data_IF_833773525831
#
_entry.id   IF_833773525831
#
_cell.length_a   1.000
_cell.length_b   1.000
_cell.length_c   1.000
_cell.angle_alpha   90.00
_cell.angle_beta   90.00
_cell.angle_gamma   90.00
#
_symmetry.space_group_name_H-M   'P 1'
#
loop_
_entity.id
_entity.type
_entity.pdbx_description
1 polymer ?
#
# COMPACT_ATOMS: atom_id res chain seq x y z
N UNK A 1 -78.69 -9.37 -23.10
CA UNK A 1 -77.16 -8.71 -22.31
C UNK A 1 -76.36 -9.00 -23.57
N UNK A 2 -75.94 -7.67 -24.15
CA UNK A 2 -74.19 -8.29 -24.70
C UNK A 2 -73.41 -7.70 -24.07
N UNK A 3 -72.29 -8.92 -24.04
CA UNK A 3 -70.90 -8.40 -23.61
C UNK A 3 -69.90 -8.47 -24.37
N UNK A 4 -69.71 -7.25 -24.92
CA UNK A 4 -68.06 -7.28 -25.88
C UNK A 4 -66.90 -7.50 -25.06
N UNK A 5 -66.43 -8.64 -25.85
CA UNK A 5 -65.23 -8.94 -25.40
C UNK A 5 -64.16 -8.11 -26.05
N UNK A 6 -63.19 -6.59 -25.98
CA UNK A 6 -62.47 -6.03 -26.35
C UNK A 6 -60.91 -7.13 -26.99
N UNK A 7 -60.58 -7.35 -27.85
CA UNK A 7 -59.31 -8.40 -28.23
C UNK A 7 -58.07 -7.13 -28.35
N UNK A 8 -57.28 -7.01 -27.50
CA UNK A 8 -56.11 -6.51 -27.57
C UNK A 8 -55.04 -6.82 -28.22
N UNK A 9 -55.16 -6.75 -29.42
CA UNK A 9 -53.90 -7.34 -31.29
C UNK A 9 -52.56 -6.38 -30.61
N UNK A 10 -51.78 -7.18 -29.80
CA UNK A 10 -50.75 -7.30 -30.10
C UNK A 10 -49.82 -6.96 -31.23
N UNK A 11 -49.67 -5.93 -32.06
CA UNK A 11 -48.82 -5.48 -33.00
C UNK A 11 -47.63 -5.77 -32.45
N UNK A 12 -46.77 -7.34 -33.27
CA UNK A 12 -45.11 -7.50 -32.89
C UNK A 12 -45.00 -6.59 -33.87
N UNK A 13 -44.46 -5.42 -33.69
CA UNK A 13 -43.20 -4.74 -34.26
C UNK A 13 -41.87 -5.74 -34.18
N UNK A 14 -41.21 -6.59 -35.53
CA UNK A 14 -40.04 -7.04 -35.25
C UNK A 14 -38.95 -6.19 -35.74
N UNK A 15 -37.90 -6.16 -35.16
CA UNK A 15 -36.53 -5.03 -34.97
C UNK A 15 -36.07 -5.91 -36.20
N UNK A 16 -35.58 -4.93 -37.53
CA UNK A 16 -34.98 -5.50 -38.56
C UNK A 16 -32.99 -5.53 -38.17
N UNK A 17 -32.51 -6.45 -39.13
CA UNK A 17 -31.08 -7.18 -38.52
C UNK A 17 -30.35 -6.16 -38.74
N UNK A 18 -30.65 -4.96 -39.58
CA UNK A 18 -29.28 -4.12 -39.93
C UNK A 18 -29.81 -2.87 -38.44
N UNK A 19 -30.63 -2.71 -37.82
CA UNK A 19 -31.20 -1.97 -36.62
C UNK A 19 -30.50 -2.68 -35.40
N UNK A 20 -30.22 -4.12 -35.39
CA UNK A 20 -29.67 -4.69 -34.22
C UNK A 20 -28.08 -4.80 -34.57
N UNK A 21 -27.63 -5.08 -35.55
CA UNK A 21 -26.51 -4.71 -36.19
C UNK A 21 -25.71 -3.45 -35.90
N UNK A 22 -26.37 -1.99 -36.29
CA UNK A 22 -25.69 -1.01 -35.73
C UNK A 22 -25.52 -0.76 -34.43
N UNK A 23 -26.43 -1.13 -33.73
CA UNK A 23 -26.38 -1.55 -32.13
C UNK A 23 -25.34 -1.63 -31.24
N UNK A 24 -25.24 -3.51 -31.79
CA UNK A 24 -23.78 -3.72 -31.19
C UNK A 24 -22.55 -3.09 -31.89
N UNK A 25 -22.47 -2.36 -32.82
CA UNK A 25 -21.37 -1.95 -33.50
C UNK A 25 -21.03 -0.57 -32.72
N UNK A 26 -22.41 0.59 -32.55
CA UNK A 26 -22.23 1.29 -31.29
C UNK A 26 -21.79 0.77 -30.04
N UNK A 27 -22.28 0.02 -29.23
CA UNK A 27 -21.90 -0.42 -28.01
C UNK A 27 -20.11 -1.05 -27.77
N UNK A 28 -20.22 -1.77 -28.41
CA UNK A 28 -18.67 -2.39 -28.65
C UNK A 28 -17.42 -1.06 -28.72
N UNK A 29 -18.12 0.16 -29.59
CA UNK A 29 -17.00 1.16 -29.71
C UNK A 29 -17.08 1.88 -28.25
N UNK A 30 -18.23 2.22 -28.09
CA UNK A 30 -18.37 2.94 -26.73
C UNK A 30 -17.78 2.16 -25.48
N UNK A 31 -18.15 0.57 -25.63
CA UNK A 31 -17.41 -0.08 -24.71
C UNK A 31 -15.98 0.06 -24.56
N UNK A 32 -15.30 -0.10 -25.46
CA UNK A 32 -13.97 0.02 -25.79
C UNK A 32 -13.20 1.06 -25.18
N UNK A 33 -13.25 1.71 -25.10
CA UNK A 33 -12.73 3.80 -24.46
C UNK A 33 -12.92 3.57 -23.01
N UNK A 34 -14.78 2.92 -22.59
CA UNK A 34 -14.70 2.86 -21.50
C UNK A 34 -13.86 1.45 -20.60
N UNK A 35 -12.98 0.62 -21.23
CA UNK A 35 -12.78 -0.07 -20.63
C UNK A 35 -11.31 -0.02 -20.22
N UNK A 36 -10.78 0.98 -21.31
CA UNK A 36 -9.34 0.72 -21.26
C UNK A 36 -9.27 2.24 -19.93
N UNK A 37 -10.04 3.47 -19.39
CA UNK A 37 -10.39 4.72 -18.77
C UNK A 37 -10.58 3.54 -17.44
N UNK A 38 -11.42 2.66 -17.31
CA UNK A 38 -11.60 1.79 -15.89
C UNK A 38 -10.37 1.55 -15.63
N UNK A 39 -9.40 0.64 -16.13
CA UNK A 39 -8.01 -0.04 -15.55
C UNK A 39 -6.98 1.38 -14.67
N UNK A 40 -6.95 2.07 -15.56
CA UNK A 40 -6.03 3.09 -14.67
C UNK A 40 -7.21 3.54 -13.59
N UNK A 41 -8.20 3.88 -13.66
CA UNK A 41 -9.38 4.20 -12.61
C UNK A 41 -9.10 3.50 -11.43
N UNK A 42 -9.21 2.09 -11.98
CA UNK A 42 -8.56 0.81 -10.59
C UNK A 42 -7.41 1.10 -10.15
N UNK A 43 -6.16 1.29 -10.61
CA UNK A 43 -5.16 1.47 -10.43
C UNK A 43 -4.95 2.47 -9.07
N UNK A 44 -5.50 3.83 -9.72
CA UNK A 44 -5.75 5.12 -8.96
C UNK A 44 -6.22 5.09 -7.63
N UNK A 45 -7.60 4.13 -7.93
CA UNK A 45 -8.26 3.33 -6.76
C UNK A 45 -7.56 2.87 -5.48
N UNK A 46 -6.24 1.85 -6.04
CA UNK A 46 -5.58 1.37 -5.14
C UNK A 46 -4.45 1.59 -4.33
N UNK A 47 -4.08 3.11 -5.59
CA UNK A 47 -2.86 3.84 -4.95
C UNK A 47 -3.62 4.90 -3.57
N UNK A 48 -4.53 5.38 -3.68
CA UNK A 48 -5.34 6.29 -3.23
C UNK A 48 -5.65 5.56 -1.92
N UNK A 49 -6.14 4.39 -2.23
CA UNK A 49 -6.23 3.39 -0.69
C UNK A 49 -4.98 3.36 0.19
N UNK A 50 -3.77 2.45 -0.40
CA UNK A 50 -2.65 2.67 0.05
C UNK A 50 -2.14 3.73 0.71
N UNK A 51 -2.06 4.77 0.46
CA UNK A 51 -1.77 6.23 1.07
C UNK A 51 -2.46 6.22 2.10
N UNK A 52 -4.16 6.46 2.31
CA UNK A 52 -4.70 6.39 2.82
C UNK A 52 -4.34 5.64 4.23
N UNK A 53 -3.90 4.33 3.92
CA UNK A 53 -4.24 3.38 5.13
C UNK A 53 -2.32 3.66 5.45
N UNK A 54 -1.44 3.89 4.71
CA UNK A 54 -0.35 4.12 5.65
C UNK A 54 -0.43 5.42 6.55
N UNK A 55 -1.25 6.45 6.34
CA UNK A 55 -1.39 7.33 6.99
C UNK A 55 -2.57 7.40 7.96
N UNK A 56 -2.73 6.63 8.16
CA UNK A 56 -3.46 5.81 9.35
C UNK A 56 -3.03 4.84 10.21
N UNK A 57 -1.95 4.14 9.41
CA UNK A 57 -0.78 3.75 10.04
C UNK A 57 0.02 4.49 10.89
N UNK A 58 0.48 5.10 10.42
CA UNK A 58 1.12 6.60 11.33
C UNK A 58 0.65 7.24 12.17
N UNK A 59 -0.87 7.63 12.28
CA UNK A 59 -1.75 7.56 13.38
C UNK A 59 -1.70 7.06 14.29
N UNK A 60 -1.73 5.90 14.15
CA UNK A 60 -2.11 4.32 14.99
C UNK A 60 -0.50 4.37 15.58
N UNK A 61 0.86 4.60 14.81
CA UNK A 61 2.21 4.63 15.36
C UNK A 61 2.24 5.85 16.34
N UNK A 62 1.94 6.51 16.46
CA UNK A 62 2.09 8.05 16.79
C UNK A 62 1.23 8.22 18.47
N UNK A 63 -0.05 7.45 18.11
CA UNK A 63 -0.65 6.93 19.33
C UNK A 63 -0.39 5.62 20.36
N UNK A 64 0.75 5.02 19.80
CA UNK A 64 0.82 3.84 20.60
C UNK A 64 2.49 4.88 21.20
N UNK A 65 3.31 5.79 20.44
CA UNK A 65 4.14 6.29 20.91
C UNK A 65 3.95 7.60 21.73
N UNK A 66 2.63 7.89 21.97
CA UNK A 66 1.81 8.93 23.15
C UNK A 66 1.88 8.12 24.28
N UNK A 67 1.67 7.00 24.25
CA UNK A 67 1.30 5.85 25.31
C UNK A 67 2.33 5.10 26.20
N UNK A 68 3.15 4.77 25.36
CA UNK A 68 4.52 4.20 25.55
C UNK A 68 5.84 4.62 25.70
N UNK A 69 5.88 5.47 24.88
CA UNK A 69 6.98 6.48 24.12
C UNK A 69 8.32 5.90 23.67
N UNK A 70 7.83 4.31 23.23
CA UNK A 70 8.51 3.91 22.64
C UNK A 70 7.72 3.03 21.57
N UNK A 71 8.33 2.66 20.35
CA UNK A 71 8.14 1.73 19.77
C UNK A 71 8.68 0.39 19.59
N UNK A 72 8.07 -1.13 19.97
CA UNK A 72 8.12 -1.96 20.29
C UNK A 72 9.02 -2.65 18.71
N UNK A 73 9.91 -3.27 19.16
CA UNK A 73 10.63 -4.31 18.18
C UNK A 73 9.76 -5.14 17.20
N UNK A 74 9.78 -5.10 16.23
CA UNK A 74 8.92 -6.44 15.57
C UNK A 74 9.53 -7.35 15.07
N UNK A 75 8.96 -8.28 15.27
CA UNK A 75 9.18 -9.81 15.50
C UNK A 75 9.57 -10.74 14.12
N UNK A 76 8.43 -10.39 12.89
CA UNK A 76 8.54 -11.45 12.11
C UNK A 76 9.33 -11.57 10.82
N UNK A 77 9.94 -10.11 10.36
CA UNK A 77 11.12 -9.50 9.38
C UNK A 77 12.76 -9.90 10.24
N UNK A 78 12.71 -9.70 11.27
CA UNK A 78 13.76 -9.67 12.15
C UNK A 78 14.74 -8.62 11.71
N UNK A 79 15.85 -8.37 12.88
CA UNK A 79 17.28 -7.47 12.72
C UNK A 79 17.88 -7.67 11.44
N UNK A 80 18.05 -6.82 10.39
CA UNK A 80 18.83 -5.81 9.51
C UNK A 80 19.86 -6.35 9.85
N UNK A 81 20.91 -7.39 9.98
CA UNK A 81 22.18 -8.09 10.22
C UNK A 81 22.93 -7.70 8.86
N UNK A 82 23.06 -6.02 9.03
CA UNK A 82 23.99 -5.48 7.93
C UNK A 82 24.83 -5.01 7.90
N UNK A 83 26.10 -5.75 6.71
CA UNK A 83 27.54 -5.28 7.08
C UNK A 83 27.35 -3.84 7.18
N UNK A 84 29.00 -3.28 7.70
CA UNK A 84 29.36 -2.58 8.03
C UNK A 84 29.12 -1.30 6.52
N UNK A 85 28.26 -0.08 7.13
CA UNK A 85 27.70 0.38 6.13
C UNK A 85 26.37 0.42 5.65
N UNK A 86 25.42 0.07 6.93
CA UNK A 86 24.19 0.29 6.86
C UNK A 86 23.28 0.56 8.33
N UNK A 87 22.43 0.51 8.48
CA UNK A 87 21.77 0.88 9.83
C UNK A 87 21.34 -0.23 10.26
N UNK A 88 21.64 0.00 11.26
CA UNK A 88 20.92 -1.70 12.24
C UNK A 88 19.48 -1.38 12.82
N UNK A 89 18.93 -2.14 12.57
CA UNK A 89 16.97 -1.69 12.11
C UNK A 89 16.11 -3.43 12.21
N UNK A 90 15.15 -3.23 12.35
CA UNK A 90 13.65 -4.37 12.55
C UNK A 90 13.14 -3.72 11.15
N UNK A 91 13.01 -4.82 10.34
CA UNK A 91 12.22 -4.70 9.51
C UNK A 91 10.37 -5.39 9.65
N UNK A 92 9.34 -4.69 9.33
CA UNK A 92 8.26 -5.41 9.79
C UNK A 92 7.45 -5.33 7.99
N UNK A 93 6.55 -6.73 7.37
CA UNK A 93 5.91 -6.15 5.89
C UNK A 93 4.51 -7.05 6.29
N UNK A 94 3.54 -6.27 5.78
CA UNK A 94 2.30 -6.64 4.87
C UNK A 94 1.99 -7.53 4.47
N UNK A 95 2.07 -8.80 4.95
CA UNK A 95 1.69 -10.42 3.79
C UNK A 95 0.67 -10.76 4.13
N UNK A 96 0.26 -11.88 3.67
CA UNK A 96 -0.78 -12.56 3.92
C UNK A 96 -0.38 -14.24 4.12
N UNK A 97 0.96 -14.27 4.42
CA UNK A 97 1.44 -15.63 5.23
C UNK A 97 1.14 -15.94 6.49
N UNK A 98 0.62 -17.17 6.91
CA UNK A 98 0.18 -17.87 7.91
C UNK A 98 1.25 -17.31 8.80
N UNK A 99 0.89 -16.87 10.23
CA UNK A 99 2.18 -16.33 11.42
C UNK A 99 2.47 -15.24 11.24
N UNK A 100 2.44 -14.43 10.29
CA UNK A 100 3.13 -13.03 9.76
C UNK A 100 2.35 -11.50 10.10
N UNK A 101 2.23 -11.15 11.20
CA UNK A 101 1.22 -10.13 11.99
C UNK A 101 1.90 -8.60 11.28
N UNK A 102 1.68 -8.02 10.66
CA UNK A 102 2.28 -6.72 10.64
C UNK A 102 1.72 -5.97 11.25
N UNK A 103 2.65 -5.05 11.47
CA UNK A 103 2.03 -4.30 12.91
C UNK A 103 1.47 -4.57 14.39
N UNK A 104 1.35 -6.38 14.73
CA UNK A 104 0.97 -7.14 15.42
C UNK A 104 0.66 -6.70 16.87
N UNK A 105 1.31 -5.07 17.11
CA UNK A 105 1.36 -4.98 18.19
C UNK A 105 0.38 -3.70 18.52
N UNK A 106 0.08 -3.14 17.03
CA UNK A 106 -0.99 -1.60 16.84
C UNK A 106 -2.09 -2.92 17.49
N UNK A 107 -2.43 -4.17 17.11
CA UNK A 107 -3.47 -4.76 16.76
C UNK A 107 -3.90 -5.20 18.42
N UNK A 108 -3.05 -5.99 18.65
CA UNK A 108 -2.55 -6.37 20.42
C UNK A 108 -2.88 -5.18 21.31
N UNK A 109 -2.82 -4.16 21.46
CA UNK A 109 -3.12 -2.95 21.60
C UNK A 109 -4.33 -2.28 21.55
N UNK A 110 -5.15 -3.08 20.82
CA UNK A 110 -6.21 -2.30 20.11
C UNK A 110 -6.67 -0.68 19.30
N UNK A 111 -5.05 -0.37 19.29
CA UNK A 111 -5.43 0.75 18.33
C UNK A 111 -6.23 0.02 16.47
N UNK A 112 -5.86 -1.02 16.13
CA UNK A 112 -6.52 -1.25 15.13
C UNK A 112 -6.82 -3.00 15.43
N UNK A 113 -8.06 -3.38 14.96
CA UNK A 113 -9.48 -4.29 15.08
C UNK A 113 -8.08 -5.29 13.98
N UNK A 114 -7.73 -4.97 12.79
CA UNK A 114 -7.04 -6.01 11.85
C UNK A 114 -5.76 -5.18 11.41
N UNK A 115 -4.60 -5.69 11.09
CA UNK A 115 -3.52 -5.32 10.60
C UNK A 115 -3.80 -4.63 8.90
N UNK A 116 -3.57 -3.86 8.47
CA UNK A 116 -3.87 -3.79 6.90
C UNK A 116 -2.98 -4.36 6.24
N UNK A 117 -3.91 -4.87 5.13
CA UNK A 117 -3.41 -5.75 4.13
C UNK A 117 -2.90 -4.61 2.79
N UNK A 118 -1.80 -4.79 1.91
CA UNK A 118 -1.92 -4.17 0.93
C UNK A 118 -3.20 -5.25 -0.44
N UNK A 119 -4.18 -4.14 -1.45
CA UNK A 119 -4.90 -4.77 -1.87
C UNK A 119 -4.42 -5.80 -3.01
N UNK A 120 -3.15 -5.90 -3.45
CA UNK A 120 -2.78 -6.76 -4.49
C UNK A 120 -1.40 -7.67 -3.59
N UNK A 121 -0.98 -7.35 -2.29
CA UNK A 121 -0.79 -8.28 -1.63
C UNK A 121 0.19 -9.36 -1.81
N UNK A 122 1.40 -9.18 -2.75
CA UNK A 122 2.69 -9.25 -2.88
C UNK A 122 3.53 -10.53 -2.19
N UNK A 123 3.08 -11.62 -2.15
CA UNK A 123 3.80 -12.69 -1.51
C UNK A 123 5.10 -12.24 -1.06
N UNK A 124 5.63 -12.72 0.10
CA UNK A 124 7.53 -11.92 0.29
C UNK A 124 7.98 -13.63 1.00
N UNK A 125 8.96 -13.53 0.37
CA UNK A 125 10.15 -14.71 1.41
C UNK A 125 10.12 -14.34 2.14
N UNK A 126 10.47 -15.15 3.18
CA UNK A 126 10.55 -15.28 4.68
C UNK A 126 12.12 -15.27 5.15
N UNK A 127 12.98 -14.82 4.61
CA UNK A 127 14.52 -14.61 5.24
C UNK A 127 15.55 -13.32 5.52
N UNK A 128 14.95 -12.76 6.25
CA UNK A 128 16.17 -11.63 7.35
C UNK A 128 16.11 -10.22 6.55
N UNK A 129 15.94 -10.09 5.33
CA UNK A 129 15.93 -8.21 4.37
C UNK A 129 14.99 -8.65 3.66
N UNK A 130 14.26 -7.98 3.74
CA UNK A 130 12.64 -8.02 2.50
C UNK A 130 13.26 -7.53 0.92
N UNK A 131 12.78 -8.65 0.34
CA UNK A 131 12.56 -8.48 -1.60
C UNK A 131 11.70 -7.27 -1.63
N UNK A 132 11.90 -6.26 -1.67
CA UNK A 132 11.06 -5.37 -2.21
C UNK A 132 10.11 -5.14 -3.69
N UNK A 133 10.47 -6.04 -4.42
CA UNK A 133 9.88 -6.28 -5.80
C UNK A 133 8.31 -6.99 -5.14
N UNK A 134 7.40 -6.14 -5.60
CA UNK A 134 6.09 -6.64 -5.26
C UNK A 134 5.06 -5.44 -4.40
N UNK A 135 4.10 -5.01 -4.77
CA UNK A 135 3.20 -4.26 -4.04
C UNK A 135 2.91 -4.69 -2.50
N UNK A 136 3.55 -4.15 -1.56
CA UNK A 136 3.10 -3.80 -0.27
C UNK A 136 3.17 -3.49 0.94
N UNK A 137 3.50 -3.40 1.74
CA UNK A 137 3.42 -2.58 3.01
C UNK A 137 4.60 -2.92 3.69
N UNK A 138 5.42 -2.08 3.58
CA UNK A 138 6.60 -1.75 5.00
C UNK A 138 6.90 -1.15 6.16
N UNK A 139 7.79 -2.14 7.18
CA UNK A 139 7.60 -0.92 8.38
C UNK A 139 9.00 -0.91 8.78
N UNK A 140 9.89 -0.05 9.17
CA UNK A 140 11.53 -0.22 9.44
C UNK A 140 11.21 0.33 10.73
N UNK A 141 12.12 -0.04 12.02
CA UNK A 141 12.66 0.67 12.83
C UNK A 141 14.16 0.50 13.58
N UNK A 142 14.47 1.51 14.33
CA UNK A 142 15.78 1.46 14.34
C UNK A 142 15.61 2.64 16.29
N UNK A 143 15.71 1.60 16.40
CA UNK A 143 15.22 2.06 18.47
C UNK A 143 16.68 3.22 18.49
N UNK A 144 16.11 4.11 19.76
CA UNK A 144 17.79 5.08 20.26
C UNK A 144 18.88 4.28 20.15
N UNK A 145 19.98 4.86 19.65
CA UNK A 145 21.19 4.44 20.49
C UNK A 145 21.84 3.28 19.36
N UNK A 146 21.14 3.17 18.69
CA UNK A 146 21.80 2.25 17.69
C UNK A 146 22.34 2.83 16.45
N UNK A 147 23.61 2.61 16.23
CA UNK A 147 24.79 3.36 14.94
C UNK A 147 24.57 2.95 13.78
N UNK A 148 24.73 3.70 12.76
CA UNK A 148 24.91 3.88 11.46
C UNK A 148 26.65 3.72 11.46
N UNK A 149 27.02 2.50 11.16
CA UNK A 149 28.65 3.02 10.26
C UNK A 149 28.72 3.04 9.08
N UNK A 150 28.89 4.58 8.89
CA UNK A 150 28.95 5.42 7.89
C UNK A 150 28.49 6.19 6.94
N UNK A 151 27.53 7.64 7.93
CA UNK A 151 27.07 8.53 7.80
C UNK A 151 26.64 9.58 8.68
N UNK A 152 26.88 10.87 8.03
CA UNK A 152 26.45 12.30 9.19
C UNK A 152 25.32 12.11 10.20
N UNK A 153 24.67 11.53 10.10
CA UNK A 153 23.49 11.13 11.44
C UNK A 153 23.69 10.40 12.91
N UNK A 154 23.54 11.43 13.72
CA UNK A 154 23.83 10.30 15.15
C UNK A 154 22.20 10.94 15.35
N UNK A 155 21.39 9.33 15.66
CA UNK A 155 20.56 9.18 16.09
C UNK A 155 19.97 9.66 17.45
N UNK A 156 19.98 10.43 18.33
CA UNK A 156 19.83 10.69 20.13
C UNK A 156 18.52 9.78 20.22
N UNK A 157 17.37 9.93 19.60
CA UNK A 157 15.76 9.72 19.45
C UNK A 157 15.74 8.02 18.43
N UNK A 158 14.54 7.56 18.31
CA UNK A 158 14.12 6.62 18.21
C UNK A 158 13.52 7.32 16.84
N UNK A 159 13.75 6.16 15.92
CA UNK A 159 12.89 6.52 14.10
C UNK A 159 12.22 5.34 13.30
N UNK A 160 11.74 5.68 12.94
CA UNK A 160 10.77 4.60 12.07
C UNK A 160 10.66 5.02 10.76
N UNK A 161 10.11 4.60 9.86
CA UNK A 161 9.54 4.74 8.31
C UNK A 161 8.30 3.28 8.46
N UNK A 162 7.57 3.85 7.57
CA UNK A 162 6.78 3.59 6.91
C UNK A 162 6.02 3.13 5.13
N UNK A 163 5.44 2.86 4.70
CA UNK A 163 5.56 3.25 3.14
C UNK A 163 4.71 1.79 2.28
N UNK A 164 4.46 2.28 1.07
CA UNK A 164 4.65 1.12 0.12
C UNK A 164 5.76 0.78 -0.90
N UNK A 165 5.34 0.01 -1.71
CA UNK A 165 6.26 -0.80 -2.50
C UNK A 165 5.10 -0.55 -3.84
N UNK A 166 5.90 -0.63 -5.21
CA UNK A 166 4.78 -0.81 -6.27
C UNK A 166 3.56 -0.50 -6.77
N UNK A 167 3.47 1.15 -6.09
CA UNK A 167 2.48 2.20 -6.30
C UNK A 167 2.39 2.31 -8.06
N UNK A 168 1.10 1.68 -8.78
CA UNK A 168 0.87 1.69 -10.08
C UNK A 168 0.93 2.68 -10.67
N UNK A 169 0.50 3.98 -10.24
CA UNK A 169 0.84 5.25 -11.18
C UNK A 169 2.17 6.44 -10.99
N UNK A 170 2.41 5.85 -9.64
CA UNK A 170 3.69 6.42 -9.14
C UNK A 170 5.13 5.81 -9.69
N UNK A 171 4.79 5.86 -11.09
CA UNK A 171 6.21 5.15 -11.74
C UNK A 171 7.18 6.56 -12.15
N UNK A 172 8.35 6.49 -11.48
CA UNK A 172 9.54 7.24 -11.99
C UNK A 172 9.67 8.61 -10.79
N UNK A 173 9.45 8.72 -10.00
CA UNK A 173 9.92 9.84 -9.17
C UNK A 173 10.50 9.61 -7.08
N UNK A 174 11.41 10.07 -7.21
CA UNK A 174 12.09 10.12 -6.17
C UNK A 174 10.67 9.68 -5.02
N UNK A 175 11.02 8.98 -4.02
CA UNK A 175 10.20 8.67 -2.90
C UNK A 175 9.32 10.10 -2.66
N UNK A 176 7.62 9.93 -2.42
CA UNK A 176 7.43 11.43 -1.53
C UNK A 176 7.53 11.23 -0.39
N UNK A 177 8.40 11.66 0.25
CA UNK A 177 9.11 11.76 1.76
C UNK A 177 8.10 12.99 2.52
N UNK A 178 7.57 12.71 3.67
CA UNK A 178 7.06 13.33 4.77
C UNK A 178 8.45 13.32 5.64
N UNK A 179 9.47 14.53 6.30
CA UNK A 179 10.12 13.95 7.30
C UNK A 179 11.23 14.97 7.23
N UNK A 180 12.56 15.91 8.20
CA UNK A 180 13.37 16.42 8.08
C UNK A 180 14.89 16.16 8.43
N UNK A 181 15.42 16.38 7.78
CA UNK A 181 16.98 16.22 8.92
C UNK A 181 17.34 14.28 8.56
N UNK A 182 17.56 14.33 10.06
CA UNK A 182 17.86 12.61 10.24
C UNK A 182 16.57 11.66 10.32
N UNK A 183 15.50 12.36 10.15
CA UNK A 183 14.33 11.86 10.37
C UNK A 183 14.16 10.54 9.56
N UNK A 184 14.74 10.74 8.18
CA UNK A 184 13.94 9.69 7.21
C UNK A 184 15.91 9.33 7.14
N UNK A 185 16.03 8.11 7.19
CA UNK A 185 17.02 6.84 7.17
C UNK A 185 17.61 6.31 5.70
N UNK A 186 16.52 6.96 5.01
CA UNK A 186 17.10 6.41 3.36
C UNK A 186 17.79 7.40 2.62
N UNK A 187 18.20 9.29 3.35
CA UNK A 187 18.38 9.98 2.50
C UNK A 187 20.43 9.32 2.47
N UNK A 188 20.61 8.57 3.56
CA UNK A 188 22.35 8.72 3.73
C UNK A 188 22.30 7.31 3.17
N UNK A 189 21.16 6.22 2.57
CA UNK A 189 21.21 4.97 1.71
C UNK A 189 21.13 4.75 0.35
N UNK A 190 22.44 4.95 -0.34
CA UNK A 190 22.26 4.85 -1.79
C UNK A 190 22.08 4.14 -2.41
N UNK A 191 20.77 3.63 -3.45
CA UNK A 191 20.50 2.72 -4.39
C UNK A 191 19.28 1.58 -4.42
N UNK A 192 19.32 1.57 -2.53
CA UNK A 192 18.59 0.82 -2.23
C UNK A 192 16.99 1.08 -1.84
N UNK A 193 17.27 2.11 -1.33
CA UNK A 193 15.57 2.74 -0.88
C UNK A 193 15.15 3.88 -2.25
N UNK A 194 16.02 4.26 -2.33
CA UNK A 194 15.37 5.24 -4.01
C UNK A 194 14.95 4.28 -5.20
N UNK A 195 15.04 3.66 -5.63
CA UNK A 195 15.12 2.19 -6.40
C UNK A 195 14.00 1.44 -6.00
N UNK A 196 13.68 1.17 -4.74
CA UNK A 196 12.73 0.34 -4.07
C UNK A 196 11.50 0.59 -4.01
N UNK A 197 11.18 2.24 -3.55
CA UNK A 197 10.10 2.45 -2.77
C UNK A 197 9.40 3.63 -3.80
N UNK A 198 7.83 3.77 -3.06
CA UNK A 198 7.15 5.10 -4.33
C UNK A 198 6.68 6.21 -2.99
N UNK A 199 6.15 5.60 -1.41
CA UNK A 199 5.89 6.41 -0.76
C UNK A 199 6.36 6.09 0.67
N UNK A 200 6.88 6.99 0.99
CA UNK A 200 7.52 6.77 2.62
C UNK A 200 7.05 8.33 3.59
N UNK A 201 6.82 7.13 4.55
CA UNK A 201 6.84 8.40 5.69
C UNK A 201 7.66 8.03 7.23
N UNK A 202 8.61 8.99 7.21
CA UNK A 202 9.13 8.92 8.27
C UNK A 202 8.68 9.37 9.43
N UNK A 203 9.61 9.06 10.85
CA UNK A 203 9.25 10.27 12.00
C UNK A 203 10.31 9.49 12.84
N UNK A 204 10.74 10.46 14.21
CA UNK A 204 11.30 10.19 15.41
C UNK A 204 10.25 10.03 16.66
N UNK A 205 11.13 9.49 17.67
CA UNK A 205 9.94 9.23 18.77
C UNK A 205 11.38 9.27 20.12
#
# INVERSE_FOLDING_TARGET
>A
MLRQTRNHRHLSLGFTLIELLVVIAIISLLSSVVFASLNSARAKARDAKRISEIKQIQKGLELYINTYGSLPVPIDYGRSNVSPGWWDGWWDLSTNTAGAGFLSFLVTDGIFSKSPIDPQNTPAGHNGFPNFAGARYFYFNVPAGYNYQGGSCILNLGTYMIGATDLETFSSGPPYVSGSGCDCLWKDLPNMFKDSFDYIICNQF
#
